data_IF_176559470206
#
_entry.id   IF_176559470206
#
_cell.length_a   1.000
_cell.length_b   1.000
_cell.length_c   1.000
_cell.angle_alpha   90.00
_cell.angle_beta   90.00
_cell.angle_gamma   90.00
#
_symmetry.space_group_name_H-M   'P 1'
#
loop_
_entity.id
_entity.type
_entity.pdbx_description
1 polymer ?
#
# COMPACT_ATOMS: atom_id res chain seq x y z
N UNK A 1 21.93 -7.78 32.51
CA UNK A 1 21.77 -7.43 31.52
C UNK A 1 21.24 -6.21 30.35
N UNK A 2 21.55 -5.23 30.74
CA UNK A 2 20.97 -3.82 30.28
C UNK A 2 21.06 -4.16 28.69
N UNK A 3 19.64 -4.38 28.30
CA UNK A 3 19.23 -4.91 26.66
C UNK A 3 19.27 -3.25 26.17
N UNK A 4 20.42 -3.37 25.38
CA UNK A 4 20.77 -2.14 24.09
C UNK A 4 18.87 -1.83 23.60
N UNK A 5 19.03 -0.75 23.19
CA UNK A 5 17.82 -0.34 22.66
C UNK A 5 18.72 0.80 21.82
N UNK A 6 17.85 1.26 20.28
CA UNK A 6 18.66 2.32 19.34
C UNK A 6 18.45 3.53 19.99
N UNK A 7 19.50 4.50 20.32
CA UNK A 7 19.48 5.39 20.04
C UNK A 7 18.54 6.90 19.41
N UNK A 8 18.23 7.81 19.99
CA UNK A 8 17.59 8.72 19.14
C UNK A 8 17.38 8.86 17.58
N UNK A 9 18.73 9.10 16.62
CA UNK A 9 19.54 9.38 16.24
C UNK A 9 19.69 7.78 15.14
N UNK A 10 19.51 6.58 15.56
CA UNK A 10 19.44 5.15 15.07
C UNK A 10 17.75 5.29 15.06
N UNK A 11 17.24 5.53 15.84
CA UNK A 11 15.67 5.35 15.80
C UNK A 11 14.98 6.26 14.65
N UNK A 12 15.35 7.69 14.28
CA UNK A 12 15.10 8.63 13.19
C UNK A 12 15.84 8.12 11.90
N UNK A 13 16.84 7.35 11.74
CA UNK A 13 17.56 6.71 10.35
C UNK A 13 16.43 5.64 10.34
N UNK A 14 16.62 4.72 11.18
CA UNK A 14 15.21 3.47 10.86
C UNK A 14 13.64 4.05 9.86
N UNK A 15 13.29 5.21 11.25
CA UNK A 15 12.27 5.84 10.83
C UNK A 15 12.33 6.72 9.19
N UNK A 16 12.85 6.98 8.96
CA UNK A 16 13.23 7.41 7.21
C UNK A 16 13.88 6.53 6.30
N UNK A 17 14.38 5.15 6.30
CA UNK A 17 14.56 4.16 5.83
C UNK A 17 12.82 3.74 5.33
N UNK A 18 12.32 3.44 6.39
CA UNK A 18 10.64 2.62 6.68
C UNK A 18 10.39 3.74 5.43
N UNK A 19 9.98 5.48 5.90
CA UNK A 19 9.16 6.15 4.98
C UNK A 19 9.82 6.02 3.73
N UNK A 20 11.12 6.17 3.56
CA UNK A 20 11.59 5.34 1.93
C UNK A 20 11.10 4.39 1.54
N UNK A 21 10.94 3.15 1.90
CA UNK A 21 10.18 2.09 1.36
C UNK A 21 8.86 2.08 1.26
N UNK A 22 8.30 2.77 2.00
CA UNK A 22 6.35 2.61 1.79
C UNK A 22 6.10 4.51 0.65
N UNK A 23 6.94 5.27 1.09
CA UNK A 23 6.69 6.52 0.17
C UNK A 23 7.21 5.90 -1.40
N UNK A 24 6.01 5.88 -2.02
CA UNK A 24 6.10 5.73 -3.57
C UNK A 24 4.95 6.29 -4.17
N UNK A 25 4.52 5.93 -5.41
CA UNK A 25 3.57 6.39 -6.65
C UNK A 25 2.45 6.53 -5.67
N UNK A 26 1.60 5.69 -4.99
CA UNK A 26 0.19 5.63 -4.86
C UNK A 26 0.06 6.68 -3.49
N UNK A 27 0.93 6.47 -2.96
CA UNK A 27 1.48 8.11 -1.49
C UNK A 27 1.01 9.28 -2.17
N UNK A 28 1.40 9.45 -3.64
CA UNK A 28 1.25 10.97 -4.10
C UNK A 28 0.00 11.01 -4.67
N UNK A 29 -0.47 9.92 -5.46
CA UNK A 29 -1.94 9.99 -6.30
C UNK A 29 -3.37 9.76 -5.62
N UNK A 30 -3.39 9.24 -4.34
CA UNK A 30 -4.51 8.74 -3.82
C UNK A 30 -4.84 9.81 -2.85
N UNK A 31 -4.04 10.31 -2.10
CA UNK A 31 -4.48 11.52 -1.00
C UNK A 31 -5.12 12.50 -1.70
N UNK A 32 -4.07 12.99 -3.19
CA UNK A 32 -5.04 14.25 -3.58
C UNK A 32 -6.60 13.82 -4.48
N UNK A 33 -6.20 12.56 -5.63
CA UNK A 33 -7.58 12.40 -5.47
C UNK A 33 -8.50 12.31 -4.58
N UNK A 34 -8.28 11.70 -3.09
CA UNK A 34 -9.02 11.51 -2.04
C UNK A 34 -9.79 13.26 -1.63
N UNK A 35 -9.22 13.98 -1.79
CA UNK A 35 -9.28 15.26 -1.75
C UNK A 35 -10.56 16.20 -2.82
N UNK A 36 -10.03 15.67 -3.71
CA UNK A 36 -10.84 16.05 -4.44
C UNK A 36 -12.39 15.32 -4.59
N UNK A 37 -12.52 14.16 -4.12
CA UNK A 37 -13.78 13.26 -4.41
C UNK A 37 -14.23 13.90 -3.18
N UNK A 38 -14.27 13.99 -1.83
CA UNK A 38 -14.42 14.23 -0.84
C UNK A 38 -15.28 15.37 -0.47
N UNK A 39 -14.63 16.62 -1.04
CA UNK A 39 -15.23 18.00 -1.13
C UNK A 39 -14.96 18.46 0.67
N UNK A 40 -16.20 19.21 0.68
CA UNK A 40 -16.69 19.49 2.22
C UNK A 40 -16.57 18.58 3.43
N UNK A 41 -16.81 17.25 2.90
CA UNK A 41 -16.57 16.24 3.80
C UNK A 41 -15.06 15.30 4.04
N UNK A 42 -14.19 16.53 3.86
CA UNK A 42 -12.37 15.83 4.10
C UNK A 42 -12.19 15.71 5.08
N UNK A 43 -12.51 16.02 6.29
CA UNK A 43 -11.96 15.50 7.71
C UNK A 43 -12.45 14.33 7.86
N UNK A 44 -13.85 13.66 8.16
CA UNK A 44 -13.95 12.30 8.20
C UNK A 44 -13.06 11.07 7.23
N UNK A 45 -12.87 12.08 5.93
CA UNK A 45 -12.36 11.06 4.89
C UNK A 45 -10.89 10.99 5.59
N UNK A 46 -10.04 12.34 5.88
CA UNK A 46 -8.42 12.54 6.57
C UNK A 46 -8.73 10.99 7.34
N UNK A 47 -9.27 10.78 8.36
CA UNK A 47 -9.35 10.11 9.52
C UNK A 47 -9.88 8.51 8.66
N UNK A 48 -10.24 8.32 8.14
CA UNK A 48 -10.92 7.33 7.58
C UNK A 48 -9.30 6.59 6.63
N UNK A 49 -8.60 7.56 6.08
CA UNK A 49 -7.52 7.08 4.89
C UNK A 49 -6.30 6.82 5.57
N UNK A 50 -6.33 7.85 6.99
CA UNK A 50 -5.26 7.90 7.71
C UNK A 50 -5.08 6.29 8.49
N UNK A 51 -6.02 5.63 8.89
CA UNK A 51 -6.48 4.77 9.35
C UNK A 51 -5.90 3.53 8.68
N UNK A 52 -5.76 3.26 7.87
CA UNK A 52 -5.55 2.12 6.83
C UNK A 52 -4.18 2.60 6.02
N UNK A 53 -4.23 4.23 5.33
CA UNK A 53 -2.85 4.10 4.62
C UNK A 53 -1.75 4.17 5.84
N UNK A 54 -1.68 4.95 7.18
CA UNK A 54 -0.77 4.65 7.58
C UNK A 54 -0.73 3.77 9.19
N UNK A 55 -1.93 3.51 9.43
CA UNK A 55 -1.70 2.90 11.21
C UNK A 55 -1.76 1.56 10.59
N UNK A 56 -2.37 0.84 9.98
CA UNK A 56 -2.31 -0.34 9.82
C UNK A 56 -1.14 -1.35 9.03
N UNK A 57 -0.05 -0.17 7.94
CA UNK A 57 1.16 -0.72 7.43
C UNK A 57 2.24 -0.60 8.72
N UNK A 58 1.62 0.54 9.91
CA UNK A 58 2.80 0.06 10.67
C UNK A 58 2.62 -0.77 11.79
N UNK A 59 1.16 -0.95 11.76
CA UNK A 59 1.24 -2.54 12.53
C UNK A 59 1.63 -3.52 12.17
N UNK A 60 1.72 -3.64 10.64
CA UNK A 60 2.30 -5.03 9.45
C UNK A 60 3.51 -5.21 10.04
N UNK A 61 4.47 -3.92 9.56
CA UNK A 61 6.23 -4.16 10.09
C UNK A 61 5.72 -4.30 11.41
N UNK A 62 5.37 -3.73 12.63
CA UNK A 62 5.25 -4.52 13.16
C UNK A 62 4.95 -5.90 14.39
N UNK A 63 3.69 -6.34 12.94
CA UNK A 63 3.73 -7.94 13.70
C UNK A 63 4.54 -8.82 13.25
N UNK A 64 5.32 -8.63 12.59
CA UNK A 64 6.56 -9.40 11.84
C UNK A 64 7.97 -9.59 13.25
N UNK A 65 8.17 -8.46 14.03
CA UNK A 65 8.57 -8.25 15.02
C UNK A 65 8.19 -9.11 16.41
N UNK A 66 7.05 -8.64 16.73
CA UNK A 66 6.40 -8.38 17.72
C UNK A 66 5.59 -10.41 18.16
N UNK A 67 5.70 -11.08 16.26
CA UNK A 67 6.15 -12.25 16.43
C UNK A 67 7.23 -13.13 16.53
N UNK A 68 9.05 -12.28 16.67
CA UNK A 68 9.49 -13.13 16.31
C UNK A 68 9.41 -13.94 14.65
N UNK A 69 9.15 -13.55 13.56
CA UNK A 69 8.94 -13.76 12.40
C UNK A 69 10.33 -13.63 11.77
N UNK A 70 11.20 -14.47 10.90
CA UNK A 70 11.83 -14.01 9.99
C UNK A 70 11.08 -13.44 8.51
N UNK A 71 9.74 -13.10 8.47
CA UNK A 71 9.51 -12.59 7.44
C UNK A 71 7.75 -13.00 7.37
N UNK A 72 7.27 -12.27 6.17
CA UNK A 72 5.46 -12.80 5.97
C UNK A 72 5.51 -14.19 6.18
N UNK A 73 6.41 -14.87 5.29
CA UNK A 73 6.09 -16.23 5.33
C UNK A 73 6.15 -17.30 6.46
N UNK A 74 6.75 -16.64 7.83
CA UNK A 74 6.85 -17.15 8.69
C UNK A 74 5.51 -17.26 9.73
N UNK A 75 5.26 -15.69 9.79
CA UNK A 75 3.77 -15.10 10.22
C UNK A 75 2.53 -15.45 9.81
N UNK A 76 2.61 -15.71 8.23
CA UNK A 76 1.19 -16.59 7.98
C UNK A 76 0.89 -17.82 7.77
N UNK A 77 2.63 -18.55 7.83
CA UNK A 77 2.92 -19.77 8.24
C UNK A 77 2.34 -20.14 9.55
N UNK A 78 1.93 -19.42 10.42
CA UNK A 78 1.21 -19.80 11.56
C UNK A 78 -0.32 -20.71 12.07
N UNK A 79 -0.77 -20.13 10.24
CA UNK A 79 -2.24 -20.85 10.06
C UNK A 79 -2.31 -22.29 9.33
N UNK A 80 -0.77 -21.90 8.55
CA UNK A 80 -0.68 -23.90 7.89
C UNK A 80 0.59 -23.09 6.98
N UNK A 81 1.21 -24.36 6.69
CA UNK A 81 2.55 -23.91 5.93
C UNK A 81 2.33 -24.15 4.33
N UNK A 82 1.35 -24.28 4.10
CA UNK A 82 0.79 -24.35 2.45
C UNK A 82 0.13 -22.92 2.69
N UNK A 83 -0.72 -22.20 3.74
CA UNK A 83 -1.12 -20.79 3.95
C UNK A 83 -0.51 -20.05 3.65
N UNK A 84 1.30 -20.07 4.58
CA UNK A 84 1.99 -19.70 4.54
C UNK A 84 2.90 -19.40 2.91
N UNK A 85 3.20 -19.98 1.94
CA UNK A 85 3.37 -19.86 1.20
C UNK A 85 2.74 -19.37 -0.39
N UNK A 86 1.56 -19.95 0.12
CA UNK A 86 -0.14 -19.21 -0.76
C UNK A 86 0.15 -17.76 -0.40
N UNK A 87 0.09 -17.20 1.04
CA UNK A 87 -0.49 -15.81 0.70
C UNK A 87 0.61 -15.21 0.83
N UNK A 88 1.94 -15.80 0.80
CA UNK A 88 3.44 -14.93 0.67
C UNK A 88 3.75 -14.35 -0.42
N UNK A 89 3.43 -15.86 -1.94
CA UNK A 89 3.21 -15.60 -3.00
C UNK A 89 1.91 -14.35 -3.85
N UNK A 90 0.67 -14.52 -3.43
CA UNK A 90 0.03 -13.54 -3.58
C UNK A 90 0.06 -12.37 -3.31
N UNK A 91 0.44 -11.72 -2.17
CA UNK A 91 1.14 -10.65 -1.76
C UNK A 91 2.12 -10.16 -2.54
N UNK A 92 3.12 -10.86 -2.23
CA UNK A 92 4.17 -10.20 -3.39
C UNK A 92 4.31 -10.11 -4.22
N UNK A 93 3.38 -10.79 -5.02
CA UNK A 93 2.57 -10.66 -6.75
C UNK A 93 1.85 -9.34 -6.75
N UNK A 94 1.10 -9.36 -5.77
CA UNK A 94 0.33 -8.00 -5.70
C UNK A 94 1.31 -6.46 -6.04
N UNK A 95 1.85 -6.65 -4.43
CA UNK A 95 2.65 -5.47 -4.85
C UNK A 95 3.73 -5.48 -5.27
N UNK A 96 4.13 -6.22 -6.43
CA UNK A 96 5.55 -6.65 -7.04
C UNK A 96 4.79 -6.30 -8.51
N UNK A 97 4.69 -7.25 -9.30
CA UNK A 97 4.88 -7.62 -10.75
C UNK A 97 2.80 -7.04 -11.75
N UNK A 98 2.20 -6.98 -10.29
CA UNK A 98 1.11 -7.10 -10.74
C UNK A 98 0.33 -5.90 -11.18
N UNK A 99 0.76 -5.17 -9.76
CA UNK A 99 -0.08 -4.08 -9.67
C UNK A 99 0.78 -2.92 -9.54
N UNK A 100 1.81 -2.56 -8.27
CA UNK A 100 2.67 -1.66 -7.63
C UNK A 100 3.97 -1.19 -8.50
N UNK A 101 4.61 -2.11 -9.13
CA UNK A 101 5.95 -2.07 -10.15
C UNK A 101 4.84 -0.89 -11.33
N UNK A 102 3.98 -1.88 -12.23
CA UNK A 102 3.57 -1.12 -13.42
C UNK A 102 3.00 -0.07 -12.84
N UNK A 103 2.64 0.41 -11.70
CA UNK A 103 1.44 1.83 -11.31
C UNK A 103 3.07 2.68 -11.45
N UNK A 104 3.91 2.17 -10.53
CA UNK A 104 5.12 3.14 -10.49
C UNK A 104 5.71 3.57 -12.20
N UNK A 105 5.45 3.09 -13.09
CA UNK A 105 5.89 3.58 -14.54
C UNK A 105 4.64 4.30 -14.69
N UNK A 106 3.41 4.07 -15.00
CA UNK A 106 2.32 4.31 -15.69
C UNK A 106 2.15 5.86 -15.00
N UNK A 107 2.54 5.87 -13.44
CA UNK A 107 2.17 7.26 -12.57
C UNK A 107 3.18 8.10 -13.44
N UNK A 108 4.44 7.69 -13.05
CA UNK A 108 5.69 8.73 -14.05
C UNK A 108 5.57 8.98 -15.49
N UNK A 109 4.81 8.54 -15.85
CA UNK A 109 4.64 8.70 -17.59
C UNK A 109 3.19 9.56 -17.32
N UNK A 110 2.29 9.62 -16.89
CA UNK A 110 1.04 10.18 -16.78
C UNK A 110 1.48 11.54 -15.86
N UNK A 111 2.41 11.64 -15.00
CA UNK A 111 2.60 13.14 -14.69
C UNK A 111 3.72 13.84 -15.48
N UNK A 112 4.56 12.94 -16.14
CA UNK A 112 5.82 13.70 -17.08
C UNK A 112 5.76 13.68 -18.41
N UNK A 113 5.23 12.94 -19.00
CA UNK A 113 5.13 12.47 -20.10
C UNK A 113 3.95 12.84 -21.03
N UNK A 114 2.82 12.11 -20.44
CA UNK A 114 0.99 12.30 -21.09
C UNK A 114 1.01 13.84 -21.37
N UNK A 115 0.68 15.14 -20.28
CA UNK A 115 0.50 16.20 -21.20
C UNK A 115 1.23 16.41 -22.22
N UNK A 116 2.28 16.07 -22.31
CA UNK A 116 3.01 16.53 -23.74
C UNK A 116 3.06 16.11 -25.18
N UNK A 117 1.92 15.03 -24.88
CA UNK A 117 1.51 14.19 -26.13
C UNK A 117 0.29 14.19 -26.35
N UNK A 118 0.09 14.31 -27.80
CA UNK A 118 -1.57 14.46 -28.15
C UNK A 118 -2.54 12.54 -27.80
N UNK A 119 -3.28 12.54 -27.71
CA UNK A 119 -4.53 11.67 -27.09
C UNK A 119 -4.09 10.52 -27.80
N UNK A 120 -4.04 10.64 -29.58
CA UNK A 120 -3.59 9.59 -30.66
C UNK A 120 -2.41 8.85 -30.37
N UNK A 121 -1.41 9.71 -29.81
CA UNK A 121 -0.16 9.20 -29.44
C UNK A 121 0.27 9.03 -28.20
N UNK A 122 -0.43 8.49 -26.92
CA UNK A 122 -0.28 8.39 -25.92
C UNK A 122 -0.17 6.58 -25.73
N UNK A 123 -0.82 5.78 -26.47
CA UNK A 123 -0.56 4.56 -26.48
C UNK A 123 1.22 4.34 -26.74
N UNK A 124 1.65 4.66 -27.89
CA UNK A 124 2.85 4.52 -28.57
C UNK A 124 3.89 5.63 -27.19
N UNK A 125 3.44 6.39 -26.72
CA UNK A 125 4.50 7.08 -25.84
C UNK A 125 4.89 6.19 -24.54
N UNK A 126 3.08 5.82 -24.18
CA UNK A 126 3.66 4.77 -22.86
C UNK A 126 4.72 3.71 -23.17
N UNK A 127 4.05 3.02 -24.01
CA UNK A 127 5.26 1.89 -24.84
C UNK A 127 6.37 2.31 -24.86
N UNK A 128 7.16 3.20 -25.07
CA UNK A 128 8.32 3.44 -25.54
C UNK A 128 8.78 4.43 -24.18
N UNK A 129 7.83 5.34 -23.41
CA UNK A 129 8.45 5.21 -21.91
C UNK A 129 8.74 4.49 -20.80
N UNK A 130 7.78 3.29 -20.68
CA UNK A 130 7.51 2.22 -19.68
C UNK A 130 9.01 1.18 -20.50
N UNK A 131 9.11 1.33 -21.76
CA UNK A 131 10.16 0.50 -22.47
C UNK A 131 11.89 0.97 -21.63
N UNK A 132 11.49 2.55 -21.43
CA UNK A 132 12.86 2.59 -21.11
C UNK A 132 13.26 2.38 -19.83
N UNK A 133 11.70 2.92 -19.03
CA UNK A 133 11.87 3.10 -17.44
C UNK A 133 12.40 1.26 -16.90
N UNK A 134 11.67 0.44 -17.70
CA UNK A 134 12.09 -0.84 -17.18
C UNK A 134 13.22 -1.12 -17.98
N UNK A 135 13.78 -0.82 -18.10
CA UNK A 135 15.10 -0.84 -18.97
C UNK A 135 16.29 -0.89 -17.68
N UNK A 136 15.87 0.57 -17.32
CA UNK A 136 16.44 0.94 -16.02
C UNK A 136 16.54 0.29 -15.37
N UNK A 137 15.02 0.30 -14.58
CA UNK A 137 14.69 -1.48 -13.22
C UNK A 137 15.54 -2.13 -13.48
N UNK A 138 15.56 -3.00 -14.67
CA UNK A 138 15.89 -3.64 -14.91
C UNK A 138 17.70 -4.06 -14.57
N UNK A 139 18.28 -2.73 -15.47
CA UNK A 139 19.87 -2.71 -14.82
C UNK A 139 20.24 -2.73 -13.74
N UNK A 140 19.40 -1.62 -12.89
CA UNK A 140 19.67 -1.36 -11.60
C UNK A 140 19.38 -2.66 -10.52
N UNK A 141 18.56 -3.38 -10.67
CA UNK A 141 17.82 -4.44 -10.14
C UNK A 141 19.24 -5.74 -10.25
N UNK A 142 19.79 -5.65 -10.95
CA UNK A 142 20.56 -6.95 -11.28
C UNK A 142 22.12 -6.44 -11.44
N UNK A 143 21.98 -5.45 -11.09
CA UNK A 143 23.55 -4.59 -10.50
C UNK A 143 22.89 -3.97 -8.57
N UNK A 144 22.70 -4.36 -7.94
CA UNK A 144 22.70 -3.99 -6.55
C UNK A 144 23.83 -3.12 -5.81
N UNK A 145 23.87 -1.56 -6.17
CA UNK A 145 25.14 -1.25 -5.86
C UNK A 145 24.75 -0.10 -5.36
N UNK A 146 25.96 1.02 -5.31
CA UNK A 146 25.82 1.76 -4.30
C UNK A 146 24.99 3.29 -4.90
N UNK A 147 24.39 3.19 -6.29
CA UNK A 147 23.47 4.05 -7.16
C UNK A 147 22.23 4.06 -6.82
N UNK A 148 21.56 2.89 -6.48
CA UNK A 148 20.18 2.94 -5.50
C UNK A 148 20.16 3.54 -3.96
N UNK A 149 21.01 3.85 -3.37
CA UNK A 149 21.26 4.54 -1.89
C UNK A 149 21.89 5.92 -2.56
N UNK A 150 22.20 6.39 -3.49
CA UNK A 150 22.74 7.71 -4.14
C UNK A 150 21.11 8.02 -4.46
N UNK A 151 20.43 7.94 -5.17
CA UNK A 151 18.98 8.05 -5.96
C UNK A 151 18.29 8.58 -4.34
N UNK A 152 18.41 7.58 -3.62
CA UNK A 152 17.67 8.19 -2.66
C UNK A 152 17.90 8.87 -1.77
N UNK A 153 18.92 8.93 -1.44
CA UNK A 153 19.93 10.28 -0.29
C UNK A 153 19.22 11.50 -1.27
N UNK A 154 19.66 12.01 -1.93
CA UNK A 154 19.31 13.02 -2.83
C UNK A 154 17.73 13.03 -3.59
N UNK A 155 17.12 12.70 -4.25
CA UNK A 155 15.59 12.35 -5.01
C UNK A 155 14.86 12.51 -4.03
N UNK A 156 14.87 11.62 -2.81
CA UNK A 156 13.75 12.13 -1.93
C UNK A 156 13.58 13.38 -1.44
N UNK A 157 14.81 13.90 -0.63
CA UNK A 157 14.70 15.36 0.07
C UNK A 157 14.28 16.57 -1.29
N UNK A 158 14.82 16.37 -2.25
CA UNK A 158 14.86 17.37 -3.08
C UNK A 158 13.12 17.17 -3.64
N UNK A 159 12.40 16.12 -3.55
CA UNK A 159 11.06 15.53 -3.97
C UNK A 159 10.30 16.30 -2.71
N UNK A 160 10.87 16.15 -1.50
CA UNK A 160 9.74 16.13 -0.23
C UNK A 160 9.71 17.66 -0.18
N UNK A 161 11.22 18.19 -0.40
CA UNK A 161 11.19 19.59 -0.58
C UNK A 161 10.23 21.17 -1.79
N UNK A 162 10.43 20.05 -2.75
CA UNK A 162 9.33 20.10 -3.63
C UNK A 162 7.69 20.46 -3.39
N UNK A 163 7.34 18.86 -2.67
CA UNK A 163 6.18 18.67 -3.00
C UNK A 163 5.42 19.80 -1.66
N UNK A 164 6.55 19.95 -0.82
CA UNK A 164 6.18 21.02 0.64
C UNK A 164 5.59 22.49 -0.05
N UNK A 165 7.00 22.79 -1.02
CA UNK A 165 6.49 23.91 -1.75
C UNK A 165 5.20 24.07 -2.39
N UNK A 166 5.19 22.97 -2.89
CA UNK A 166 3.84 23.21 -4.06
C UNK A 166 2.49 22.72 -2.69
N UNK A 167 2.54 22.51 -1.74
CA UNK A 167 1.35 22.44 -0.54
C UNK A 167 1.14 23.76 -0.11
N UNK A 168 2.36 23.84 -0.08
CA UNK A 168 2.47 25.63 0.74
C UNK A 168 1.59 26.03 -0.13
N UNK A 169 2.21 26.68 -1.51
CA UNK A 169 1.92 27.70 -2.66
C UNK A 169 -0.13 27.12 -2.36
N UNK A 170 -0.44 25.71 -2.68
CA UNK A 170 -1.73 25.51 -2.66
C UNK A 170 -2.40 25.98 -1.55
N UNK A 171 -2.03 25.90 -0.60
CA UNK A 171 -2.81 26.26 0.82
C UNK A 171 -2.80 27.18 1.27
N UNK A 172 -2.00 28.70 0.57
CA UNK A 172 -1.62 29.52 1.15
C UNK A 172 -2.47 30.68 0.15
N UNK A 173 -2.66 30.07 -1.55
CA UNK A 173 -3.61 30.28 -2.42
C UNK A 173 -4.80 29.34 -2.87
N UNK A 174 -5.70 29.14 -2.01
CA UNK A 174 -6.71 28.17 -2.25
C UNK A 174 -7.50 28.15 -3.15
N UNK A 175 -7.63 27.39 -4.30
CA UNK A 175 -8.69 27.86 -5.20
C UNK A 175 -10.19 27.68 -5.17
N UNK A 176 -10.25 27.16 -3.50
CA UNK A 176 -11.64 27.33 -3.21
C UNK A 176 -11.58 26.66 -1.62
N UNK A 177 -12.99 27.32 -1.12
CA UNK A 177 -13.08 26.79 0.39
C UNK A 177 -13.69 25.84 0.70
N UNK A 178 -12.96 25.32 1.30
CA UNK A 178 -13.07 23.84 1.65
C UNK A 178 -14.39 23.85 1.93
N UNK A 179 -15.76 24.15 2.56
CA UNK A 179 -17.48 24.14 2.87
C UNK A 179 -17.78 24.36 1.22
N UNK A 180 -17.33 24.70 0.39
CA UNK A 180 -17.94 25.26 -1.04
C UNK A 180 -17.57 24.19 -1.54
N UNK A 181 -16.71 22.82 -2.17
CA UNK A 181 -16.40 21.98 -2.71
C UNK A 181 -17.67 21.03 -2.27
N UNK A 182 -18.48 20.46 -3.27
CA UNK A 182 -19.40 19.59 -2.83
C UNK A 182 -19.01 18.07 -3.02
N UNK A 183 -19.20 17.23 -2.11
CA UNK A 183 -18.43 15.89 -2.27
C UNK A 183 -19.82 15.31 -3.27
N UNK A 184 -18.20 14.38 -3.99
CA UNK A 184 -18.97 13.23 -4.45
C UNK A 184 -19.94 12.42 -3.94
N UNK A 185 -20.96 11.20 -4.81
CA UNK A 185 -22.21 10.43 -4.09
C UNK A 185 -21.14 9.67 -2.96
N UNK A 186 -20.26 9.21 -3.24
CA UNK A 186 -19.76 8.20 -2.04
C UNK A 186 -19.56 8.76 -1.17
N UNK A 187 -18.94 10.12 -0.92
CA UNK A 187 -18.53 10.83 0.09
C UNK A 187 -20.00 11.83 1.01
N UNK A 188 -21.04 11.28 0.36
CA UNK A 188 -22.09 12.57 0.48
C UNK A 188 -22.03 12.97 2.08
N UNK A 189 -21.86 12.02 2.57
CA UNK A 189 -21.89 11.77 4.18
C UNK A 189 -20.98 11.54 4.95
N UNK A 190 -20.84 12.34 6.22
CA UNK A 190 -19.62 12.06 7.26
C UNK A 190 -19.17 10.68 7.48
N UNK A 191 -20.47 9.92 7.16
CA UNK A 191 -20.03 8.23 7.67
C UNK A 191 -19.31 7.51 6.29
N UNK A 192 -19.57 7.61 5.16
CA UNK A 192 -19.39 7.23 4.13
C UNK A 192 -18.49 8.15 3.56
N UNK A 193 -18.22 9.27 3.80
CA UNK A 193 -17.06 10.28 3.66
C UNK A 193 -15.57 8.95 4.50
N UNK A 194 -15.65 8.82 5.40
CA UNK A 194 -15.33 7.66 6.48
C UNK A 194 -15.06 6.68 5.90
N UNK A 195 -15.87 5.93 5.75
CA UNK A 195 -15.61 4.47 5.41
C UNK A 195 -15.60 4.48 3.85
N UNK A 196 -15.47 4.84 2.79
CA UNK A 196 -14.76 5.45 1.66
C UNK A 196 -13.44 5.60 1.40
N UNK A 197 -13.49 6.38 2.20
CA UNK A 197 -11.79 6.47 2.35
C UNK A 197 -11.18 5.46 3.24
N UNK A 198 -11.58 4.79 4.43
CA UNK A 198 -11.09 3.94 4.65
C UNK A 198 -10.71 2.64 3.80
N UNK A 199 -11.59 2.21 2.73
CA UNK A 199 -11.22 1.72 1.61
C UNK A 199 -10.58 2.38 0.53
N UNK A 200 -10.23 3.38 0.23
CA UNK A 200 -9.37 4.34 -0.62
C UNK A 200 -7.94 4.02 -0.48
N UNK A 201 -7.76 4.06 0.96
CA UNK A 201 -6.33 3.96 1.68
C UNK A 201 -5.91 2.57 1.21
N UNK A 202 -6.52 1.74 1.13
CA UNK A 202 -6.24 0.06 0.36
C UNK A 202 -5.46 0.10 -0.80
N UNK A 203 -5.71 0.87 -1.54
CA UNK A 203 -5.19 1.81 -2.71
C UNK A 203 -3.40 2.46 -2.82
N UNK A 204 -3.43 2.57 -1.59
CA UNK A 204 -1.84 2.63 -1.42
C UNK A 204 -1.15 1.39 -1.49
N UNK A 205 -1.34 0.21 -1.10
CA UNK A 205 -0.84 -0.89 -0.90
C UNK A 205 0.21 -0.74 0.35
N UNK A 206 -0.17 -0.03 1.37
CA UNK A 206 1.28 0.36 1.97
C UNK A 206 1.30 -0.69 3.46
N UNK A 207 -0.19 -1.28 3.72
CA UNK A 207 -0.70 -2.31 4.72
C UNK A 207 0.30 -3.83 4.72
N UNK A 208 -0.15 -3.81 3.10
CA UNK A 208 0.31 -5.19 2.55
C UNK A 208 1.73 -5.33 2.55
N UNK A 209 2.45 -3.96 2.01
CA UNK A 209 4.00 -3.73 1.74
C UNK A 209 4.77 -3.67 3.45
N UNK A 210 3.89 -3.47 4.47
CA UNK A 210 4.46 -3.32 5.60
C UNK A 210 4.85 -4.74 6.22
N UNK A 211 3.74 -5.58 6.15
CA UNK A 211 4.10 -7.27 6.16
C UNK A 211 5.37 -7.68 5.37
N UNK A 212 5.72 -7.13 3.82
CA UNK A 212 6.63 -7.42 3.38
C UNK A 212 7.95 -6.66 3.44
N UNK A 213 7.91 -5.71 3.97
CA UNK A 213 9.70 -4.85 4.64
C UNK A 213 9.16 -4.93 6.05
N UNK A 214 8.87 -6.18 7.10
CA UNK A 214 8.94 -6.04 8.07
C UNK A 214 10.45 -6.54 8.67
N UNK A 215 10.76 -7.57 7.98
CA UNK A 215 11.85 -8.12 7.84
C UNK A 215 12.85 -7.54 7.46
N UNK A 216 13.05 -6.14 6.38
CA UNK A 216 14.16 -5.56 5.81
C UNK A 216 14.32 -4.53 7.42
N UNK A 217 13.31 -4.54 8.01
CA UNK A 217 13.53 -2.88 8.93
C UNK A 217 13.98 -3.62 10.30
N UNK A 218 13.99 -5.10 10.11
CA UNK A 218 14.37 -5.99 11.70
C UNK A 218 15.53 -5.74 10.96
N UNK A 219 16.30 -6.42 10.23
CA UNK A 219 17.86 -7.01 9.80
C UNK A 219 18.63 -5.63 9.76
N UNK A 220 17.88 -4.38 9.85
CA UNK A 220 18.32 -2.58 9.73
C UNK A 220 19.12 -2.73 11.63
N UNK A 221 17.43 -2.83 11.92
CA UNK A 221 17.71 -2.52 13.46
C UNK A 221 18.70 -3.89 14.29
N UNK A 222 18.84 -4.89 13.98
CA UNK A 222 19.91 -5.91 14.34
C UNK A 222 21.12 -5.68 13.90
N UNK A 223 21.68 -5.19 12.47
CA UNK A 223 22.27 -4.63 12.14
C UNK A 223 23.24 -3.32 13.04
N UNK A 224 22.04 -2.57 13.93
CA UNK A 224 22.16 -1.52 14.84
C UNK A 224 22.75 -2.24 16.09
N UNK A 225 23.14 -3.38 16.44
CA UNK A 225 23.44 -4.03 17.97
C UNK A 225 22.57 -4.16 18.33
N UNK A 226 21.12 -3.98 18.01
CA UNK A 226 19.97 -4.67 19.06
C UNK A 226 19.71 -6.34 18.64
N UNK A 227 19.80 -6.93 19.75
CA UNK A 227 19.86 -8.60 19.35
C UNK A 227 18.72 -8.97 20.27
N UNK A 228 18.39 -8.34 21.36
CA UNK A 228 16.95 -8.32 21.79
C UNK A 228 15.72 -8.72 21.11
N UNK A 229 14.81 -9.84 20.95
CA UNK A 229 13.71 -9.71 20.70
C UNK A 229 13.01 -8.71 20.46
N UNK A 230 12.60 -8.63 22.42
CA UNK A 230 11.53 -7.38 22.33
C UNK A 230 12.18 -6.26 22.34
N UNK A 231 13.19 -6.52 22.38
CA UNK A 231 13.81 -4.85 22.37
C UNK A 231 13.62 -4.57 20.65
N UNK A 232 13.90 -5.04 19.77
CA UNK A 232 13.79 -5.50 18.15
C UNK A 232 12.54 -4.92 17.92
N UNK A 233 11.44 -5.38 18.39
CA UNK A 233 9.82 -4.71 18.88
C UNK A 233 9.34 -3.94 19.65
N UNK A 234 9.99 -3.30 19.83
CA UNK A 234 9.86 -2.02 20.77
C UNK A 234 10.06 -1.01 19.73
N UNK A 235 11.49 -1.51 19.08
CA UNK A 235 12.17 -0.21 17.95
C UNK A 235 11.89 -0.19 16.94
N UNK A 236 11.16 -0.95 16.22
CA UNK A 236 10.22 -1.14 15.13
C UNK A 236 9.38 -0.60 15.27
N UNK A 237 8.10 -0.83 16.76
CA UNK A 237 7.14 -0.03 16.58
C UNK A 237 7.27 1.82 16.58
N UNK A 238 8.30 1.80 17.24
CA UNK A 238 8.92 3.59 17.70
C UNK A 238 9.38 3.88 16.53
N UNK A 239 10.60 3.50 15.71
CA UNK A 239 10.50 4.18 14.37
C UNK A 239 9.28 4.00 13.51
N UNK A 240 8.15 2.78 13.52
CA UNK A 240 6.92 3.18 12.87
C UNK A 240 5.89 4.28 13.04
N UNK A 241 6.12 4.53 14.17
CA UNK A 241 5.11 5.56 14.96
C UNK A 241 6.17 6.91 14.15
N UNK A 242 7.21 7.18 14.05
CA UNK A 242 7.82 8.19 13.87
C UNK A 242 7.60 8.20 12.02
N UNK A 243 7.75 7.10 11.58
CA UNK A 243 7.46 7.38 9.65
C UNK A 243 6.10 7.76 9.84
N UNK A 244 4.41 7.36 10.26
CA UNK A 244 3.80 7.28 10.12
C UNK A 244 3.12 8.54 10.67
N UNK A 245 3.61 9.22 11.71
CA UNK A 245 3.96 10.77 11.64
C UNK A 245 4.24 11.15 10.85
N UNK A 246 4.66 11.24 10.22
CA UNK A 246 5.61 11.80 9.04
C UNK A 246 4.57 11.78 7.58
N UNK A 247 4.18 10.57 7.54
CA UNK A 247 2.90 10.10 6.39
C UNK A 247 2.19 10.84 6.29
N UNK A 248 1.15 10.60 7.74
CA UNK A 248 0.35 11.48 8.13
C UNK A 248 0.22 12.76 8.06
N UNK A 249 1.12 13.54 8.43
CA UNK A 249 1.35 14.89 7.57
C UNK A 249 1.32 14.88 6.33
N UNK A 250 1.82 14.27 5.90
CA UNK A 250 1.51 14.53 3.86
C UNK A 250 0.50 14.26 3.44
N UNK A 251 0.13 13.66 3.86
CA UNK A 251 -1.69 12.89 3.45
C UNK A 251 -2.06 13.88 3.68
N UNK A 252 -2.35 14.37 5.28
CA UNK A 252 -3.57 15.45 5.57
C UNK A 252 -3.05 16.47 4.43
N UNK A 253 -1.91 17.54 4.13
CA UNK A 253 -1.96 18.44 3.28
C UNK A 253 -1.67 18.33 2.17
N UNK A 254 -1.49 16.88 1.36
CA UNK A 254 -1.89 16.46 0.16
C UNK A 254 -3.39 16.46 0.11
N UNK A 255 -4.50 15.67 0.92
CA UNK A 255 -5.79 15.76 0.72
C UNK A 255 -6.51 17.13 0.68
N UNK A 256 -5.88 18.05 1.76
CA UNK A 256 -6.16 18.91 1.21
C UNK A 256 -6.20 20.24 0.83
N UNK A 257 -4.82 20.00 -0.18
CA UNK A 257 -4.47 20.45 -1.42
C UNK A 257 -5.65 19.93 -2.35
N UNK A 258 -5.78 18.59 -2.48
CA UNK A 258 -6.96 18.04 -3.38
C UNK A 258 -8.39 18.89 -3.44
N UNK A 259 -8.77 18.98 -2.40
CA UNK A 259 -10.11 19.41 -2.08
C UNK A 259 -10.39 21.22 -2.56
N UNK A 260 -8.92 21.31 -2.22
CA UNK A 260 -8.85 23.10 -2.72
C UNK A 260 -9.11 23.37 -4.34
N UNK A 261 -8.22 22.26 -4.72
CA UNK A 261 -7.60 22.62 -6.33
C UNK A 261 -9.31 21.98 -6.80
N UNK A 262 -10.22 21.58 -6.35
CA UNK A 262 -11.66 21.88 -6.96
C UNK A 262 -12.43 22.81 -7.62
N UNK A 263 -11.67 24.15 -6.44
CA UNK A 263 -12.14 25.51 -7.61
C UNK A 263 -11.51 25.90 -8.52
N UNK A 264 -10.61 25.26 -8.89
CA UNK A 264 -9.51 25.24 -10.18
C UNK A 264 -10.00 24.23 -11.47
N UNK A 265 -9.71 23.42 -10.93
CA UNK A 265 -10.24 22.06 -11.73
C UNK A 265 -11.34 20.76 -11.66
N UNK A 266 -11.93 20.46 -12.43
CA UNK A 266 -12.98 19.29 -12.24
C UNK A 266 -12.21 18.06 -11.85
N UNK A 267 -12.97 17.06 -11.14
CA UNK A 267 -12.19 15.68 -10.67
C UNK A 267 -11.61 14.95 -11.54
N UNK A 268 -10.26 15.06 -11.84
CA UNK A 268 -9.36 14.37 -12.46
C UNK A 268 -9.59 12.85 -12.65
N UNK A 269 -9.86 12.39 -13.63
CA UNK A 269 -9.48 10.26 -13.57
C UNK A 269 -9.09 9.92 -12.47
N UNK A 270 -7.91 10.57 -12.06
CA UNK A 270 -7.03 10.15 -10.94
C UNK A 270 -6.04 11.20 -10.48
N UNK A 271 -5.20 10.91 -9.62
CA UNK A 271 -4.64 11.84 -8.91
C UNK A 271 -2.75 12.23 -9.69
N UNK A 272 -2.69 11.11 -10.17
CA UNK A 272 -1.30 11.41 -10.99
C UNK A 272 -1.50 13.37 -12.43
N UNK A 273 -2.93 13.27 -12.87
CA UNK A 273 -3.71 14.21 -13.41
C UNK A 273 -3.96 15.39 -12.56
N UNK A 274 -4.83 14.89 -11.72
CA UNK A 274 -4.65 16.40 -10.67
C UNK A 274 -3.52 17.12 -10.17
N UNK A 275 -2.34 16.14 -9.60
CA UNK A 275 -1.11 16.67 -9.04
C UNK A 275 -0.16 17.58 -9.73
N UNK A 276 -0.28 16.69 -11.67
CA UNK A 276 0.02 17.56 -12.30
C UNK A 276 -0.46 19.10 -13.09
N UNK A 277 -2.04 18.89 -12.73
CA UNK A 277 -2.61 20.25 -12.85
C UNK A 277 -2.34 21.00 -12.06
N UNK A 278 -2.37 21.03 -10.93
CA UNK A 278 -1.56 21.94 -9.61
C UNK A 278 -0.74 21.98 -9.26
N UNK A 279 0.43 21.55 -9.82
CA UNK A 279 1.97 21.58 -9.98
C UNK A 279 1.84 22.85 -11.46
N UNK A 280 0.88 22.57 -12.18
CA UNK A 280 1.31 23.53 -13.26
C UNK A 280 0.34 25.03 -13.72
N UNK A 281 -0.70 24.74 -12.48
CA UNK A 281 -1.31 26.01 -11.79
C UNK A 281 -0.37 27.25 -11.28
N UNK A 282 0.23 26.45 -10.27
CA UNK A 282 1.28 27.30 -9.32
C UNK A 282 2.69 27.19 -9.76
N UNK A 283 3.40 26.72 -10.64
CA UNK A 283 4.60 26.51 -10.91
C UNK A 283 4.88 26.86 -12.17
N UNK A 284 3.74 26.77 -13.16
CA UNK A 284 4.06 26.46 -14.64
C UNK A 284 4.48 25.46 -15.23
N UNK A 285 5.26 25.37 -16.44
CA UNK A 285 5.93 24.36 -17.22
C UNK A 285 7.14 23.91 -16.30
N UNK A 286 7.53 24.63 -15.27
CA UNK A 286 8.64 24.64 -14.68
C UNK A 286 8.53 23.69 -13.56
N UNK A 287 7.19 23.75 -12.91
CA UNK A 287 6.89 23.01 -11.75
C UNK A 287 6.33 21.97 -12.32
N UNK A 288 5.26 21.26 -13.67
CA UNK A 288 5.27 19.79 -14.32
C UNK A 288 6.59 19.30 -14.60
N UNK A 289 7.77 19.74 -15.23
CA UNK A 289 8.90 19.21 -14.89
C UNK A 289 9.70 18.59 -14.10
N UNK A 290 9.90 19.51 -12.89
CA UNK A 290 10.49 19.10 -12.08
C UNK A 290 9.78 18.32 -10.99
N UNK A 291 8.31 18.12 -10.61
CA UNK A 291 7.08 17.17 -10.58
C UNK A 291 7.69 16.06 -11.20
N UNK A 292 7.75 15.75 -12.85
CA UNK A 292 7.98 14.51 -14.00
C UNK A 292 9.00 14.27 -12.77
N UNK A 293 10.20 14.85 -13.11
CA UNK A 293 11.08 14.44 -12.66
C UNK A 293 11.64 13.25 -10.90
N UNK A 294 11.38 14.49 -10.54
CA UNK A 294 10.74 14.12 -8.74
C UNK A 294 10.71 12.55 -8.48
N UNK A 295 8.86 12.59 -9.03
CA UNK A 295 8.17 11.17 -9.21
C UNK A 295 8.68 10.12 -10.25
N UNK A 296 9.41 10.46 -11.30
CA UNK A 296 10.01 9.32 -11.95
C UNK A 296 10.90 8.39 -11.43
N UNK A 297 11.99 9.40 -10.46
CA UNK A 297 13.00 9.01 -9.85
C UNK A 297 12.41 8.10 -8.52
N UNK A 298 11.13 8.93 -7.92
CA UNK A 298 10.93 8.02 -6.97
C UNK A 298 10.52 7.21 -7.23
N UNK A 299 9.68 6.88 -8.25
CA UNK A 299 8.65 5.58 -8.76
C UNK A 299 10.10 4.51 -9.61
N UNK A 300 11.02 5.14 -9.74
CA UNK A 300 11.93 3.83 -10.42
C UNK A 300 13.09 3.55 -9.13
N UNK A 301 13.16 3.75 -7.83
CA UNK A 301 13.66 3.63 -7.00
C UNK A 301 13.08 2.18 -6.41
N UNK A 302 11.49 2.86 -5.92
CA UNK A 302 10.51 1.60 -5.86
C UNK A 302 10.42 0.79 -6.64
N UNK A 303 10.44 0.92 -7.58
CA UNK A 303 10.47 -0.10 -8.45
C UNK A 303 11.56 -1.03 -8.75
N UNK A 304 12.71 -0.48 -8.27
CA UNK A 304 14.12 -1.41 -8.41
C UNK A 304 13.99 -2.01 -7.18
N UNK A 305 13.70 -1.50 -6.01
CA UNK A 305 13.56 -2.06 -4.24
C UNK A 305 12.15 -3.31 -4.84
N UNK A 306 10.95 -3.10 -5.16
CA UNK A 306 10.01 -3.91 -5.80
C UNK A 306 10.56 -5.14 -6.30
N UNK A 307 11.28 -4.95 -7.39
CA UNK A 307 12.00 -6.27 -8.24
C UNK A 307 12.65 -6.76 -7.28
N UNK A 308 13.75 -6.61 -6.35
CA UNK A 308 14.72 -6.93 -5.92
C UNK A 308 13.90 -7.71 -4.72
N UNK A 309 13.20 -7.28 -3.58
CA UNK A 309 12.68 -7.65 -2.90
C UNK A 309 11.83 -9.06 -3.40
N UNK A 310 10.89 -8.70 -4.56
CA UNK A 310 10.13 -9.95 -4.74
C UNK A 310 11.38 -11.02 -5.46
N UNK A 311 12.52 -10.55 -5.70
CA UNK A 311 12.86 -11.90 -6.91
C UNK A 311 14.00 -12.27 -5.78
N UNK A 312 14.60 -11.47 -4.48
CA UNK A 312 14.87 -12.57 -3.41
C UNK A 312 14.03 -13.36 -2.78
N UNK A 313 12.36 -12.79 -2.43
CA UNK A 313 11.40 -13.90 -2.07
C UNK A 313 11.19 -14.96 -2.64
N UNK A 314 11.18 -15.01 -3.72
CA UNK A 314 11.13 -16.09 -4.58
C UNK A 314 12.11 -16.88 -4.78
N UNK A 315 13.00 -16.53 -4.82
CA UNK A 315 14.38 -17.29 -4.75
C UNK A 315 14.41 -18.25 -3.63
N UNK A 316 14.08 -17.73 -2.69
CA UNK A 316 14.10 -18.67 -0.97
C UNK A 316 12.87 -19.23 -1.18
N UNK A 317 11.82 -19.05 -1.39
CA UNK A 317 10.18 -19.71 -2.08
C UNK A 317 11.09 -21.39 -2.80
N UNK A 318 11.72 -20.95 -3.96
CA UNK A 318 11.87 -21.79 -4.65
C UNK A 318 13.49 -23.15 -4.21
N UNK A 319 13.50 -22.52 -2.67
CA UNK A 319 14.74 -23.18 -2.63
C UNK A 319 16.04 -22.91 -3.32
N UNK A 320 16.45 -21.60 -4.07
CA UNK A 320 17.19 -21.64 -5.06
C UNK A 320 17.39 -22.06 -6.35
N UNK A 321 16.18 -22.96 -6.92
CA UNK A 321 16.25 -24.06 -7.90
C UNK A 321 15.86 -22.77 -8.94
N UNK A 322 15.63 -21.46 -8.66
CA UNK A 322 15.08 -20.48 -9.99
C UNK A 322 16.33 -19.39 -9.38
N UNK A 323 16.90 -18.86 -10.35
CA UNK A 323 18.19 -17.70 -9.89
C UNK A 323 17.42 -16.32 -9.56
N UNK A 324 17.93 -15.61 -8.86
CA UNK A 324 17.69 -14.38 -8.64
C UNK A 324 17.77 -13.58 -9.72
N UNK A 325 18.61 -13.82 -11.06
CA UNK A 325 18.30 -13.18 -12.33
C UNK A 325 17.42 -13.10 -13.01
N UNK A 326 17.15 -14.29 -13.15
CA UNK A 326 15.83 -15.20 -13.97
C UNK A 326 14.68 -14.48 -13.40
N UNK A 327 14.46 -14.30 -11.94
CA UNK A 327 13.14 -13.52 -11.27
C UNK A 327 13.23 -12.37 -11.63
N UNK A 328 14.18 -10.76 -11.32
CA UNK A 328 13.77 -10.07 -11.83
C UNK A 328 13.49 -9.66 -13.37
N UNK A 329 14.18 -10.88 -14.27
CA UNK A 329 13.84 -10.81 -15.68
C UNK A 329 12.68 -10.75 -15.48
N UNK A 330 11.65 -11.83 -15.25
CA UNK A 330 10.33 -12.19 -15.26
C UNK A 330 9.42 -11.24 -14.92
N UNK A 331 9.74 -10.89 -13.43
CA UNK A 331 8.89 -9.76 -12.84
C UNK A 331 8.84 -8.38 -13.55
N UNK A 332 10.11 -8.17 -14.26
CA UNK A 332 10.48 -6.61 -15.34
C UNK A 332 10.00 -6.99 -16.04
N UNK A 333 9.58 -7.82 -16.76
CA UNK A 333 9.28 -8.28 -18.14
C UNK A 333 8.13 -8.03 -18.38
N UNK A 334 7.24 -8.81 -16.71
CA UNK A 334 5.76 -8.89 -17.48
C UNK A 334 5.06 -8.01 -16.44
N UNK A 335 5.63 -6.84 -15.73
CA UNK A 335 5.43 -5.35 -15.37
C UNK A 335 5.51 -4.50 -16.24
N UNK A 336 5.93 -4.59 -17.17
CA UNK A 336 6.47 -3.86 -18.68
C UNK A 336 4.96 -4.21 -19.59
N UNK A 337 4.90 -5.53 -19.77
CA UNK A 337 3.37 -5.56 -20.04
C UNK A 337 2.28 -5.50 -19.39
N UNK A 338 2.14 -5.04 -18.24
CA UNK A 338 1.09 -4.74 -17.69
C UNK A 338 1.11 -3.22 -17.52
N UNK A 339 1.76 -2.56 -17.42
CA UNK A 339 1.68 -0.98 -17.28
C UNK A 339 1.37 -0.68 -18.94
N UNK A 340 1.24 -1.16 -19.56
CA UNK A 340 0.67 -0.61 -20.97
C UNK A 340 -0.57 -0.77 -20.98
N UNK A 341 -1.66 -1.14 -20.33
CA UNK A 341 -2.84 -1.12 -19.65
C UNK A 341 -3.14 0.65 -19.36
N UNK A 342 -2.46 1.68 -18.85
CA UNK A 342 -2.57 2.54 -18.23
C UNK A 342 -2.95 2.78 -16.84
N UNK A 343 -2.75 3.93 -16.30
CA UNK A 343 -3.10 4.12 -15.02
C UNK A 343 -4.10 3.66 -14.59
N UNK A 344 -5.45 4.09 -14.87
CA UNK A 344 -6.59 4.08 -14.24
C UNK A 344 -7.37 2.54 -14.53
N UNK A 345 -6.71 1.88 -15.56
CA UNK A 345 -6.97 0.68 -15.72
C UNK A 345 -5.85 0.02 -14.89
N UNK A 346 -4.86 -0.05 -14.26
CA UNK A 346 -4.11 -0.94 -12.91
C UNK A 346 -4.56 0.02 -11.97
N UNK A 347 -5.46 0.56 -11.83
CA UNK A 347 -5.75 1.18 -10.48
C UNK A 347 -7.64 0.84 -10.20
N UNK A 348 -8.55 0.31 -11.78
CA UNK A 348 -9.50 0.02 -11.61
C UNK A 348 -9.28 -1.43 -11.37
N UNK A 349 -8.30 -2.50 -11.92
CA UNK A 349 -8.40 -4.17 -11.92
C UNK A 349 -7.71 -4.29 -10.43
N UNK A 350 -6.91 -3.15 -9.92
CA UNK A 350 -5.88 -3.60 -8.54
C UNK A 350 -7.18 -3.71 -6.97
N UNK A 351 -7.67 -2.88 -7.37
CA UNK A 351 -9.30 -2.51 -6.10
C UNK A 351 -9.92 -4.15 -5.99
N UNK A 352 -10.47 -4.85 -7.01
CA UNK A 352 -11.02 -6.13 -6.45
C UNK A 352 -10.25 -6.80 -5.43
N UNK A 353 -8.38 -7.16 -6.18
CA UNK A 353 -7.74 -8.14 -5.44
C UNK A 353 -7.49 -7.36 -4.04
N UNK A 354 -7.12 -6.15 -4.30
CA UNK A 354 -6.98 -5.57 -2.92
C UNK A 354 -8.10 -6.07 -1.47
N UNK A 355 -9.56 -5.47 -2.35
CA UNK A 355 -10.39 -6.28 -1.29
C UNK A 355 -10.30 -7.55 -0.95
N UNK A 356 -9.85 -8.44 -1.69
CA UNK A 356 -9.26 -9.96 -1.43
C UNK A 356 -8.34 -9.97 -0.20
N UNK A 357 -7.31 -9.12 -0.77
CA UNK A 357 -6.00 -9.28 0.54
C UNK A 357 -6.02 -8.65 1.83
N UNK A 358 -6.70 -7.41 1.66
CA UNK A 358 -6.39 -6.45 3.24
C UNK A 358 -7.27 -7.17 4.55
N UNK A 359 -8.46 -7.94 4.19
CA UNK A 359 -8.55 -8.60 5.32
C UNK A 359 -8.32 -9.42 6.03
N UNK A 360 -7.93 -10.30 5.33
CA UNK A 360 -7.08 -11.54 5.52
C UNK A 360 -5.56 -10.46 6.22
N UNK A 361 -4.97 -10.10 5.41
CA UNK A 361 -3.85 -9.32 6.10
C UNK A 361 -4.27 -8.53 7.39
N UNK A 362 -5.26 -7.88 7.63
CA UNK A 362 -5.39 -7.20 8.49
C UNK A 362 -6.28 -8.16 9.84
N UNK A 363 -6.89 -9.33 9.41
CA UNK A 363 -6.95 -9.84 10.38
C UNK A 363 -5.79 -10.57 11.24
N UNK A 364 -4.80 -11.12 9.70
CA UNK A 364 -3.36 -11.97 10.46
C UNK A 364 -2.52 -10.77 10.98
N UNK A 365 -2.26 -9.98 10.97
CA UNK A 365 -1.53 -8.27 11.91
C UNK A 365 -2.46 -8.15 13.31
N UNK A 366 -3.74 -8.51 13.46
CA UNK A 366 -4.28 -8.57 14.63
C UNK A 366 -4.39 -9.69 15.31
N UNK A 367 -4.11 -10.84 14.93
CA UNK A 367 -3.63 -12.02 15.34
C UNK A 367 -2.25 -12.35 15.94
N UNK A 368 -1.58 -11.11 15.25
CA UNK A 368 0.06 -11.46 15.57
C UNK A 368 0.15 -10.66 17.01
N UNK A 369 -0.50 -9.79 17.23
CA UNK A 369 -0.85 -9.14 18.19
C UNK A 369 -1.35 -9.89 19.69
N UNK A 370 -2.53 -9.84 18.79
CA UNK A 370 -3.48 -10.57 19.93
C UNK A 370 -2.83 -12.20 20.62
N UNK A 371 -1.62 -12.85 19.60
CA UNK A 371 -1.01 -14.11 19.68
C UNK A 371 -0.63 -14.70 21.28
N UNK A 372 -0.44 -14.21 21.80
CA UNK A 372 -0.29 -14.00 23.25
C UNK A 372 -1.42 -14.33 24.33
N UNK A 373 -2.63 -14.13 23.74
CA UNK A 373 -3.69 -14.52 24.99
C UNK A 373 -3.78 -16.27 24.38
N UNK A 374 -3.60 -16.79 23.30
CA UNK A 374 -4.32 -17.94 23.13
C UNK A 374 -2.97 -18.68 22.69
N UNK A 375 -1.26 -17.86 22.91
CA UNK A 375 -0.50 -18.50 22.89
C UNK A 375 0.12 -19.27 21.56
N UNK A 376 0.09 -18.69 20.25
CA UNK A 376 -0.51 -18.74 18.90
C UNK A 376 -0.56 -19.47 18.54
N UNK A 377 -1.88 -20.70 19.21
CA UNK A 377 -2.35 -21.63 18.73
C UNK A 377 -3.02 -21.46 17.45
N UNK A 378 -2.80 -22.58 16.79
CA UNK A 378 -3.03 -22.72 15.63
C UNK A 378 -4.51 -22.80 14.98
N UNK A 379 -5.51 -23.46 16.02
CA UNK A 379 -6.70 -23.40 15.62
C UNK A 379 -7.59 -21.90 15.67
N UNK A 380 -6.46 -21.12 16.46
CA UNK A 380 -7.39 -19.75 16.75
C UNK A 380 -7.21 -18.79 15.24
N UNK A 381 -5.95 -19.00 14.37
CA UNK A 381 -4.87 -18.49 13.20
C UNK A 381 -6.38 -19.25 11.96
N UNK A 382 -6.05 -20.55 12.20
CA UNK A 382 -7.01 -20.86 11.57
C UNK A 382 -8.33 -20.81 11.26
N UNK A 383 -9.09 -20.74 12.18
CA UNK A 383 -10.31 -20.54 11.96
C UNK A 383 -10.77 -18.85 11.64
N UNK A 384 -9.92 -18.16 12.55
CA UNK A 384 -10.31 -16.27 11.55
C UNK A 384 -9.88 -16.34 10.06
N UNK A 385 -8.96 -16.92 10.09
CA UNK A 385 -8.65 -17.15 8.45
C UNK A 385 -9.75 -17.37 7.44
N UNK A 386 -10.05 -19.01 7.78
CA UNK A 386 -11.30 -19.24 7.09
C UNK A 386 -12.41 -19.08 6.81
N UNK A 387 -12.57 -17.89 8.00
CA UNK A 387 -14.34 -16.94 8.00
C UNK A 387 -13.70 -15.90 7.38
N UNK A 388 -12.44 -14.77 7.52
CA UNK A 388 -11.79 -13.91 6.97
C UNK A 388 -12.18 -13.97 5.42
N UNK A 389 -11.35 -15.17 4.97
CA UNK A 389 -11.44 -15.68 3.46
C UNK A 389 -12.84 -15.72 3.04
N UNK A 390 -13.82 -16.75 3.22
CA UNK A 390 -14.81 -16.57 2.91
C UNK A 390 -16.12 -15.24 2.76
N UNK A 391 -15.74 -14.37 3.82
CA UNK A 391 -16.08 -13.13 3.47
C UNK A 391 -15.74 -12.23 2.63
N UNK A 392 -14.39 -12.14 2.59
CA UNK A 392 -13.52 -11.23 1.79
C UNK A 392 -13.82 -11.73 0.06
N UNK A 393 -14.00 -12.96 -0.26
CA UNK A 393 -14.27 -13.17 -1.64
C UNK A 393 -15.41 -12.38 -2.41
N UNK A 394 -16.48 -12.17 -1.37
CA UNK A 394 -17.84 -11.72 -1.46
C UNK A 394 -17.03 -9.80 -1.59
N UNK A 395 -16.52 -9.41 -1.41
CA UNK A 395 -16.07 -8.18 -1.29
C UNK A 395 -15.26 -8.11 -2.52
N UNK A 396 -14.58 -9.00 -3.04
CA UNK A 396 -13.99 -9.07 -3.69
C UNK A 396 -14.99 -9.22 -5.40
N UNK A 397 -15.66 -9.87 -4.98
CA UNK A 397 -17.14 -10.01 -6.41
C UNK A 397 -17.72 -9.14 -6.93
N UNK A 398 -18.22 -8.05 -5.68
CA UNK A 398 -18.49 -6.77 -5.36
C UNK A 398 -17.77 -5.74 -5.87
N UNK A 399 -16.65 -5.80 -6.07
CA UNK A 399 -15.74 -5.03 -6.69
C UNK A 399 -14.89 -4.82 -8.29
N UNK A 400 -15.54 -5.91 -8.79
CA UNK A 400 -15.53 -6.30 -10.25
C UNK A 400 -15.81 -5.56 -11.00
N UNK A 401 -15.13 -5.13 -12.04
CA UNK A 401 -15.92 -4.23 -13.12
C UNK A 401 -17.43 -4.57 -13.51
N UNK A 402 -18.32 -4.33 -13.88
CA UNK A 402 -19.82 -4.59 -13.66
C UNK A 402 -19.80 -5.73 -15.09
N UNK A 403 -18.92 -4.90 -16.43
CA UNK A 403 -18.66 -6.35 -17.60
C UNK A 403 -18.29 -7.61 -16.93
N UNK A 404 -17.11 -7.86 -16.49
CA UNK A 404 -16.87 -8.61 -15.64
C UNK A 404 -17.65 -9.61 -14.76
N UNK A 405 -18.24 -9.09 -13.99
CA UNK A 405 -19.43 -9.60 -12.83
C UNK A 405 -20.32 -10.26 -13.65
N UNK A 406 -21.27 -9.17 -14.10
CA UNK A 406 -22.32 -9.95 -15.49
C UNK A 406 -21.94 -11.21 -16.32
N UNK A 407 -20.61 -10.85 -17.11
CA UNK A 407 -20.63 -11.90 -17.09
C UNK A 407 -20.06 -13.31 -16.39
N UNK A 408 -19.58 -13.48 -15.35
CA UNK A 408 -19.11 -14.39 -14.27
C UNK A 408 -20.71 -14.99 -13.81
N UNK A 409 -21.91 -13.88 -13.98
CA UNK A 409 -22.80 -14.26 -12.58
C UNK A 409 -22.75 -14.30 -11.73
N UNK A 410 -22.17 -13.08 -11.47
CA UNK A 410 -21.84 -12.87 -9.71
C UNK A 410 -22.67 -12.12 -8.90
N UNK A 411 -23.58 -11.52 -9.95
CA UNK A 411 -24.90 -10.79 -9.15
C UNK A 411 -25.73 -11.47 -7.98
N UNK A 412 -25.88 -12.49 -8.05
CA UNK A 412 -27.07 -12.98 -6.89
C UNK A 412 -26.34 -13.87 -5.98
N UNK A 413 -24.45 -14.09 -5.88
CA UNK A 413 -23.66 -14.17 -5.14
C UNK A 413 -23.48 -12.84 -4.15
N UNK A 414 -23.43 -12.18 -5.12
CA UNK A 414 -23.08 -10.17 -4.00
C UNK A 414 -24.33 -10.17 -3.39
N UNK A 415 -25.78 -10.28 -3.99
CA UNK A 415 -27.30 -9.67 -3.29
C UNK A 415 -27.18 -10.56 -1.97
N UNK A 416 -27.21 -12.21 -2.82
CA UNK A 416 -26.71 -12.97 -1.34
C UNK A 416 -25.78 -12.38 0.18
N UNK A 417 -24.94 -11.83 -0.04
CA UNK A 417 -24.02 -11.71 0.52
C UNK A 417 -24.53 -10.32 1.48
N UNK A 418 -24.74 -9.37 0.35
CA UNK A 418 -25.84 -8.05 0.71
C UNK A 418 -26.55 -8.27 2.01
N UNK A 419 -27.69 -9.39 1.76
CA UNK A 419 -28.43 -9.47 2.87
C UNK A 419 -28.06 -10.59 4.29
N UNK A 420 -27.23 -11.20 4.37
CA UNK A 420 -26.30 -11.69 5.11
C UNK A 420 -24.98 -11.35 5.95
N UNK A 421 -24.31 -10.34 5.36
CA UNK A 421 -23.36 -9.82 5.44
C UNK A 421 -23.36 -8.72 6.15
N UNK A 422 -23.23 -8.16 7.51
CA UNK A 422 -23.31 -7.22 8.06
C UNK A 422 -21.84 -6.05 7.88
N UNK A 423 -22.24 -4.62 7.46
CA UNK A 423 -21.57 -4.03 7.08
C UNK A 423 -20.78 -4.24 5.55
N UNK A 424 -21.81 -5.21 4.66
CA UNK A 424 -20.88 -5.48 3.01
C UNK A 424 -21.24 -4.13 2.40
N UNK A 425 -22.29 -3.65 2.59
CA UNK A 425 -22.41 -2.01 1.96
C UNK A 425 -21.04 -0.84 2.11
N UNK A 426 -20.69 -1.07 3.31
CA UNK A 426 -19.26 -0.72 3.52
C UNK A 426 -18.07 -0.92 3.43
N UNK A 427 -17.83 -1.82 2.65
CA UNK A 427 -16.80 -3.26 2.24
C UNK A 427 -15.83 -3.60 3.38
N UNK A 428 -17.00 -3.80 4.59
CA UNK A 428 -16.54 -4.51 5.99
C UNK A 428 -17.21 -5.43 6.29
N UNK A 429 -17.46 -6.26 5.06
CA UNK A 429 -18.65 -7.38 5.53
C UNK A 429 -17.80 -8.83 5.46
N UNK A 430 -16.75 -8.83 5.87
CA UNK A 430 -15.22 -9.80 6.54
C UNK A 430 -14.79 -9.11 8.01
N UNK A 431 -15.27 -8.03 8.07
CA UNK A 431 -15.01 -8.38 9.89
C UNK A 431 -15.96 -8.75 10.93
N UNK A 432 -17.15 -8.98 10.96
CA UNK A 432 -18.15 -9.91 11.59
C UNK A 432 -17.72 -11.08 11.46
N UNK A 433 -17.67 -12.00 10.34
CA UNK A 433 -16.96 -12.92 9.61
C UNK A 433 -15.44 -13.26 10.52
N UNK A 434 -14.49 -12.50 10.56
CA UNK A 434 -13.43 -12.31 11.44
C UNK A 434 -13.65 -12.42 12.63
N UNK A 435 -14.46 -11.67 13.33
CA UNK A 435 -14.74 -11.85 14.92
C UNK A 435 -15.08 -13.52 15.53
N UNK A 436 -16.14 -13.77 14.55
CA UNK A 436 -17.12 -15.21 14.91
C UNK A 436 -16.03 -16.22 14.92
N UNK A 437 -14.88 -16.33 13.47
CA UNK A 437 -13.39 -17.02 13.22
C UNK A 437 -12.85 -17.30 14.33
N UNK A 438 -12.62 -16.13 14.92
CA UNK A 438 -11.95 -15.77 16.18
C UNK A 438 -12.35 -16.68 17.71
N UNK A 439 -13.84 -16.01 18.10
CA UNK A 439 -13.87 -16.34 19.35
C UNK A 439 -14.49 -18.34 18.72
N UNK A 440 -14.36 -18.88 17.70
CA UNK A 440 -14.65 -20.18 17.60
C UNK A 440 -13.58 -20.73 17.92
N UNK A 441 -12.19 -20.16 17.17
CA UNK A 441 -10.97 -20.74 17.59
C UNK A 441 -10.66 -20.57 18.76
N UNK A 442 -10.50 -19.20 19.54
CA UNK A 442 -10.89 -19.45 21.07
C UNK A 442 -11.41 -20.83 22.09
N UNK A 443 -12.54 -20.81 21.78
CA UNK A 443 -13.67 -21.81 21.91
C UNK A 443 -12.66 -23.01 21.83
N UNK A 444 -12.12 -23.58 20.94
CA UNK A 444 -11.58 -24.50 20.53
C UNK A 444 -10.19 -24.78 21.41
N UNK A 445 -9.16 -23.53 21.23
CA UNK A 445 -8.09 -23.44 22.30
C UNK A 445 -8.46 -23.92 23.64
N UNK A 446 -9.16 -23.22 24.22
CA UNK A 446 -10.27 -23.36 25.89
C UNK A 446 -10.37 -24.73 25.91
N UNK A 447 -10.71 -25.60 25.33
CA UNK A 447 -11.48 -26.82 25.27
C UNK A 447 -10.44 -27.70 25.75
N UNK A 448 -9.40 -27.86 24.20
CA UNK A 448 -8.34 -28.26 24.21
C UNK A 448 -7.18 -28.06 25.67
N UNK A 449 -7.23 -27.01 26.39
CA UNK A 449 -6.53 -27.01 27.59
C UNK A 449 -7.52 -27.58 28.84
N UNK A 450 -8.61 -27.26 28.75
CA UNK A 450 -9.37 -28.08 30.03
C UNK A 450 -9.36 -29.19 29.54
N UNK A 451 -8.74 -29.91 28.67
CA UNK A 451 -8.86 -31.51 28.44
C UNK A 451 -7.32 -32.08 28.82
N UNK A 452 -6.38 -31.30 28.74
CA UNK A 452 -5.23 -31.65 29.21
C UNK A 452 -4.58 -31.21 30.88
N UNK A 453 -5.43 -30.68 31.30
CA UNK A 453 -5.61 -30.76 33.20
C UNK A 453 -6.18 -31.96 32.95
#
# INVERSE_FOLDING_TARGET
MTTKKLTRKQRILVATTLFGMFFGAGNLIFPVHLGQMAGSNVIPAIIGFIITAVGIPIFGVAAIGVTHSDGLQTLSGKVGRGYGIFFTCLLYLTIGPLFAIPRCATVSFTTGVSPMVSETAQPLALLLFSAVFFAFVLFFSLRPGKITVWIGKIINPVFLLFLAVLVIAALLKPGASISDVAPTEPYATKTSAFFSSFIEGYGTMDAIAGLAFGIVVIDVIRRMGVDNDDAVAVDVLGSGVLTGLLMAVIYVVTILMGTQSRGLFEISDNGGIALTQIAGHYFGGVGQIILAVTITFACLKTSIGLVTSCSETFVKMTHGKISYKLWAIVFTLFSFAVSNVGLSAIIEYSIPVLMLIYPPATALIILAFAGKLFRHDRAVYLSTMIFTWAAAIFDFFKTLPAGVRTALRLDAPVELAKRYLPLFDLNLGWLLPAVAGFVIGMAIHLSRRGRAK
#
